data_IF_947702145523
#
_entry.id   IF_947702145523
#
_cell.length_a   1.000
_cell.length_b   1.000
_cell.length_c   1.000
_cell.angle_alpha   90.00
_cell.angle_beta   90.00
_cell.angle_gamma   90.00
#
_symmetry.space_group_name_H-M   'P 1'
#
loop_
_entity.id
_entity.type
_entity.pdbx_description
1 polymer ?
#
# COMPACT_ATOMS: atom_id res chain seq x y z
N UNK A 1 0.41 17.17 -7.50
CA UNK A 1 0.39 15.76 -6.38
C UNK A 1 -0.90 14.89 -6.81
N UNK A 2 -0.88 13.70 -5.96
CA UNK A 2 -2.33 12.92 -5.58
C UNK A 2 -2.87 13.73 -5.04
N UNK A 3 -2.91 14.41 -3.81
CA UNK A 3 -3.31 15.14 -3.24
C UNK A 3 -4.29 16.37 -3.66
N UNK A 4 -3.89 17.25 -4.68
CA UNK A 4 -3.86 18.09 -5.61
C UNK A 4 -4.89 17.96 -6.39
N UNK A 5 -4.43 16.49 -7.12
CA UNK A 5 -6.00 15.78 -8.01
C UNK A 5 -7.42 15.13 -7.09
N UNK A 6 -6.93 14.69 -5.84
CA UNK A 6 -8.33 14.47 -4.87
C UNK A 6 -8.90 15.95 -4.65
N UNK A 7 -8.37 16.43 -4.48
CA UNK A 7 -9.35 17.45 -3.45
C UNK A 7 -9.99 18.29 -4.97
N UNK A 8 -9.65 18.27 -6.24
CA UNK A 8 -9.85 18.90 -7.19
C UNK A 8 -10.98 18.12 -8.07
N UNK A 9 -10.82 16.66 -7.77
CA UNK A 9 -12.07 16.15 -7.95
C UNK A 9 -13.05 15.43 -6.91
N UNK A 10 -12.80 16.85 -6.30
CA UNK A 10 -13.59 16.91 -4.80
C UNK A 10 -13.92 15.29 -3.51
N UNK A 11 -12.79 14.31 -4.06
CA UNK A 11 -12.99 12.86 -3.62
C UNK A 11 -12.19 13.15 -2.17
N UNK A 12 -11.19 14.42 -1.86
CA UNK A 12 -10.61 14.46 -0.60
C UNK A 12 -11.02 16.14 -0.10
N UNK A 13 -11.26 16.09 1.20
CA UNK A 13 -12.14 16.99 1.63
C UNK A 13 -11.13 17.90 2.74
N UNK A 14 -10.70 16.89 3.35
CA UNK A 14 -9.69 16.91 4.75
C UNK A 14 -8.96 15.96 5.06
N UNK A 15 -7.56 16.67 5.34
CA UNK A 15 -6.33 15.83 6.17
C UNK A 15 -6.83 15.94 7.48
N UNK A 16 -6.52 15.18 8.62
CA UNK A 16 -6.79 15.55 9.55
C UNK A 16 -5.94 14.36 10.53
N UNK A 17 -5.00 14.70 11.95
CA UNK A 17 -4.39 13.45 12.43
C UNK A 17 -5.60 12.56 13.43
N UNK A 18 -4.75 11.21 13.47
CA UNK A 18 -5.27 10.11 14.07
C UNK A 18 -5.04 9.93 15.14
N UNK A 19 -5.69 9.93 16.64
CA UNK A 19 -4.63 9.33 17.57
C UNK A 19 -4.30 7.40 17.39
N UNK A 20 -3.38 7.41 17.89
CA UNK A 20 -2.97 6.08 18.16
C UNK A 20 -3.89 5.11 19.01
N UNK A 21 -4.25 4.04 18.90
CA UNK A 21 -5.22 3.28 19.62
C UNK A 21 -4.70 3.19 21.47
N UNK A 22 -5.58 2.98 22.15
CA UNK A 22 -5.00 2.92 23.62
C UNK A 22 -3.69 2.37 23.75
N UNK A 23 -3.29 1.45 23.52
CA UNK A 23 -2.22 0.58 23.36
C UNK A 23 -0.68 1.17 22.66
N UNK A 24 -1.59 2.13 22.01
CA UNK A 24 -0.25 2.95 20.96
C UNK A 24 0.12 2.47 20.03
N UNK A 25 -1.13 1.47 19.36
CA UNK A 25 -0.85 0.70 18.17
C UNK A 25 -2.01 1.74 17.08
N UNK A 26 -1.30 0.92 15.86
CA UNK A 26 -2.66 1.90 14.72
C UNK A 26 -1.59 2.10 13.25
N UNK A 27 -2.68 2.36 12.45
CA UNK A 27 -1.94 2.42 11.22
C UNK A 27 -1.64 3.71 11.33
N UNK A 28 -0.28 3.97 10.02
CA UNK A 28 0.48 5.14 10.22
C UNK A 28 -0.09 6.24 9.54
N UNK A 29 -1.49 5.97 8.50
CA UNK A 29 -1.98 6.89 7.77
C UNK A 29 -3.76 5.39 7.21
N UNK A 30 -5.14 6.29 6.99
CA UNK A 30 -6.06 5.22 6.54
C UNK A 30 -6.99 6.96 5.91
N UNK A 31 -7.61 6.03 4.65
CA UNK A 31 -8.56 7.25 4.48
C UNK A 31 -10.17 6.68 3.91
N UNK A 32 -10.88 7.56 4.70
CA UNK A 32 -12.16 6.96 4.69
C UNK A 32 -13.14 8.56 3.72
N UNK A 33 -14.02 7.10 2.92
CA UNK A 33 -14.25 7.18 1.88
C UNK A 33 -15.38 8.21 1.88
N UNK A 34 -15.98 7.65 3.08
CA UNK A 34 -17.28 8.55 3.36
C UNK A 34 -17.31 9.93 4.07
N UNK A 35 -16.22 10.11 4.43
CA UNK A 35 -15.88 11.31 5.05
C UNK A 35 -14.84 12.17 4.54
N UNK A 36 -14.73 11.23 2.98
CA UNK A 36 -13.41 12.09 2.07
C UNK A 36 -12.33 12.80 2.88
N UNK A 37 -11.94 12.01 3.74
CA UNK A 37 -10.67 12.43 4.50
C UNK A 37 -9.46 11.34 4.55
N UNK A 38 -8.48 11.94 4.76
CA UNK A 38 -7.19 11.45 4.77
C UNK A 38 -6.77 11.42 6.12
N UNK A 39 -6.66 10.42 7.27
CA UNK A 39 -6.21 10.47 8.63
C UNK A 39 -4.67 10.18 8.64
N UNK A 40 -3.89 10.82 9.34
CA UNK A 40 -2.35 10.37 9.30
C UNK A 40 -1.61 10.40 11.15
N UNK A 41 -1.13 9.41 11.18
CA UNK A 41 -1.00 8.96 12.62
C UNK A 41 0.19 10.54 12.75
N UNK A 42 -0.55 10.82 14.07
CA UNK A 42 -0.39 11.81 15.04
C UNK A 42 1.25 11.38 15.90
N UNK A 43 1.49 10.14 16.47
CA UNK A 43 2.64 10.08 17.29
C UNK A 43 3.73 9.71 16.37
N UNK A 44 3.38 9.14 14.67
CA UNK A 44 4.39 8.96 13.76
C UNK A 44 4.90 10.72 13.36
N UNK A 45 3.94 11.44 13.29
CA UNK A 45 4.44 12.37 12.69
C UNK A 45 5.09 13.59 13.54
N UNK A 46 4.81 13.53 15.08
CA UNK A 46 5.50 13.77 16.03
C UNK A 46 6.81 13.03 17.03
N UNK A 47 6.74 12.55 16.30
CA UNK A 47 8.27 11.38 16.61
C UNK A 47 9.61 12.46 16.81
N UNK A 48 10.11 12.64 17.85
CA UNK A 48 10.90 13.78 18.13
C UNK A 48 12.78 12.78 18.45
N UNK A 49 12.39 11.59 18.72
CA UNK A 49 13.08 10.58 18.81
C UNK A 49 14.30 10.53 17.75
N UNK A 50 15.81 10.77 17.57
CA UNK A 50 16.64 10.95 16.33
C UNK A 50 16.29 9.46 15.97
N UNK A 51 16.69 8.50 16.87
CA UNK A 51 16.78 7.26 16.31
C UNK A 51 15.31 6.54 15.55
N UNK A 52 14.35 6.85 15.72
CA UNK A 52 13.26 6.30 15.25
C UNK A 52 12.33 7.13 14.01
N UNK A 53 13.10 8.68 14.28
CA UNK A 53 11.81 9.68 13.32
C UNK A 53 12.00 9.40 12.12
N UNK A 54 13.25 9.31 11.36
CA UNK A 54 13.38 8.80 9.99
C UNK A 54 12.79 7.98 9.86
N UNK A 55 12.80 6.80 10.30
CA UNK A 55 12.01 5.57 10.02
C UNK A 55 10.33 6.21 10.17
N UNK A 56 9.80 6.39 11.26
CA UNK A 56 8.60 7.01 11.59
C UNK A 56 8.00 8.22 10.32
N UNK A 57 9.02 9.44 9.88
CA UNK A 57 8.61 9.75 8.80
C UNK A 57 8.37 8.85 7.02
N UNK A 58 9.31 8.07 6.66
CA UNK A 58 9.62 7.43 5.74
C UNK A 58 8.37 6.37 5.96
N UNK A 59 8.15 5.91 7.04
CA UNK A 59 6.56 4.86 7.09
C UNK A 59 5.18 5.99 7.05
N UNK A 60 5.47 7.33 7.18
CA UNK A 60 4.18 8.04 7.36
C UNK A 60 3.95 8.47 6.09
N UNK A 61 5.28 8.60 5.09
CA UNK A 61 5.27 9.12 3.72
C UNK A 61 4.97 8.10 2.79
N UNK A 62 5.33 6.70 3.20
CA UNK A 62 4.67 6.09 2.50
C UNK A 62 3.01 5.53 2.44
N UNK A 63 2.49 5.93 3.67
CA UNK A 63 1.24 5.30 4.29
C UNK A 63 0.21 6.50 3.55
N UNK A 64 0.88 7.85 3.37
CA UNK A 64 -0.08 9.04 3.42
C UNK A 64 -0.04 9.09 1.62
N UNK A 65 0.78 8.38 1.07
CA UNK A 65 0.87 8.16 -0.59
C UNK A 65 0.04 6.99 -0.90
N UNK A 66 0.17 5.93 -0.28
CA UNK A 66 -1.39 5.00 -0.73
C UNK A 66 -2.23 5.56 -0.40
N UNK A 67 -2.79 6.20 0.76
CA UNK A 67 -4.04 6.27 0.99
C UNK A 67 -4.25 7.70 -0.33
N UNK A 68 -3.52 8.59 -0.24
CA UNK A 68 -3.53 9.56 -1.80
C UNK A 68 -4.23 8.76 -2.81
N UNK A 69 -3.69 7.57 -3.07
CA UNK A 69 -4.11 7.31 -4.35
C UNK A 69 -5.56 6.32 -4.34
N UNK A 70 -6.27 5.81 -2.80
CA UNK A 70 -7.16 5.89 -2.62
C UNK A 70 -8.58 7.16 -2.89
N UNK A 71 -7.87 8.33 -2.19
CA UNK A 71 -8.42 9.51 -2.17
C UNK A 71 -8.77 10.04 -3.76
N UNK A 72 -7.69 9.73 -4.24
CA UNK A 72 -7.69 9.63 -6.08
C UNK A 72 -9.17 8.87 -6.69
N UNK A 73 -8.90 7.75 -5.98
CA UNK A 73 -10.22 6.56 -6.64
C UNK A 73 -11.21 7.10 -6.04
N UNK A 74 -11.78 7.68 -4.98
CA UNK A 74 -12.61 7.52 -4.42
C UNK A 74 -14.42 7.53 -5.30
N UNK A 75 -14.25 7.93 -6.22
CA UNK A 75 -15.46 8.01 -6.90
C UNK A 75 -15.58 6.81 -7.97
N UNK A 76 -14.39 5.65 -8.49
CA UNK A 76 -14.24 4.76 -8.71
C UNK A 76 -14.73 3.35 -7.37
N UNK A 77 -14.15 3.47 -6.35
CA UNK A 77 -14.94 2.98 -5.02
C UNK A 77 -15.99 3.20 -4.93
N UNK A 78 -16.63 4.19 -5.08
CA UNK A 78 -18.08 4.33 -4.88
C UNK A 78 -18.69 3.64 -5.93
N UNK A 79 -18.69 3.62 -7.31
CA UNK A 79 -19.22 3.20 -8.12
C UNK A 79 -19.12 1.80 -8.52
N UNK A 80 -18.20 1.33 -7.85
CA UNK A 80 -17.85 -0.26 -7.31
C UNK A 80 -18.71 -0.79 -6.49
N UNK A 81 -19.02 -0.18 -5.13
CA UNK A 81 -20.00 -0.42 -4.13
C UNK A 81 -21.47 -0.60 -5.08
N UNK A 82 -22.02 0.64 -5.74
CA UNK A 82 -23.03 0.78 -6.04
C UNK A 82 -23.40 -0.10 -7.13
N UNK A 83 -22.27 -0.61 -7.93
CA UNK A 83 -22.72 -1.68 -8.71
C UNK A 83 -22.89 -3.25 -8.30
N UNK A 84 -22.23 -3.28 -6.98
CA UNK A 84 -21.89 -4.15 -6.32
C UNK A 84 -23.58 -4.07 -5.54
N UNK A 85 -23.89 -3.81 -4.72
CA UNK A 85 -25.16 -3.37 -4.25
C UNK A 85 -26.80 -4.01 -5.15
N UNK A 86 -26.40 -3.22 -6.46
CA UNK A 86 -27.64 -3.48 -7.48
C UNK A 86 -27.36 -4.92 -8.13
N UNK A 87 -25.78 -5.47 -8.27
CA UNK A 87 -26.09 -7.02 -8.36
C UNK A 87 -26.81 -7.81 -7.84
N UNK A 88 -26.53 -7.55 -5.62
CA UNK A 88 -26.86 -8.41 -4.97
C UNK A 88 -28.63 -8.30 -4.93
N UNK A 89 -28.84 -6.84 -5.23
CA UNK A 89 -30.30 -6.83 -5.07
C UNK A 89 -31.33 -7.13 -6.38
N UNK A 90 -30.67 -7.05 -7.29
CA UNK A 90 -30.85 -8.03 -8.38
C UNK A 90 -31.23 -9.20 -8.29
N UNK A 91 -30.45 -9.84 -7.83
CA UNK A 91 -30.36 -11.22 -7.49
C UNK A 91 -31.44 -12.04 -6.41
N UNK A 92 -31.81 -10.74 -5.80
CA UNK A 92 -32.25 -11.04 -4.12
C UNK A 92 -33.94 -10.90 -4.97
N UNK A 93 -34.18 -9.56 -5.99
CA UNK A 93 -35.19 -9.43 -6.61
C UNK A 93 -36.26 -10.84 -7.37
N UNK A 94 -34.72 -11.19 -8.48
CA UNK A 94 -35.04 -12.41 -9.23
C UNK A 94 -34.94 -13.73 -8.59
N UNK A 95 -35.13 -13.95 -7.41
CA UNK A 95 -34.45 -15.31 -6.89
C UNK A 95 -35.52 -14.96 -5.17
N UNK A 96 -36.53 -14.21 -5.05
CA UNK A 96 -37.03 -13.87 -3.80
C UNK A 96 -36.86 -14.89 -2.88
N UNK A 97 -37.22 -16.80 -3.41
CA UNK A 97 -37.47 -17.74 -2.24
C UNK A 97 -36.59 -18.64 -2.63
N UNK A 98 -35.84 -18.53 -3.85
CA UNK A 98 -34.58 -19.82 -4.13
C UNK A 98 -33.30 -19.07 -3.30
N UNK A 99 -32.35 -20.61 -4.00
CA UNK A 99 -30.95 -19.93 -3.80
C UNK A 99 -30.29 -18.96 -4.08
N UNK A 100 -28.87 -18.04 -3.60
CA UNK A 100 -29.11 -16.91 -4.05
C UNK A 100 -27.48 -17.30 -4.52
N UNK A 101 -27.21 -16.77 -5.53
CA UNK A 101 -25.46 -16.68 -5.64
C UNK A 101 -25.18 -15.27 -6.04
N UNK A 102 -23.96 -15.31 -5.01
CA UNK A 102 -23.13 -13.62 -6.01
C UNK A 102 -22.25 -13.66 -5.98
N UNK A 103 -21.43 -15.04 -6.17
CA UNK A 103 -20.16 -15.20 -6.45
C UNK A 103 -19.35 -14.24 -7.30
N UNK A 104 -20.38 -13.87 -8.79
CA UNK A 104 -19.66 -13.17 -9.85
C UNK A 104 -19.38 -11.15 -8.85
N UNK A 105 -20.75 -10.76 -8.20
CA UNK A 105 -20.33 -10.17 -7.69
C UNK A 105 -19.46 -9.90 -7.06
N UNK A 106 -19.30 -10.37 -5.89
CA UNK A 106 -17.81 -10.61 -5.34
C UNK A 106 -16.56 -10.78 -5.41
N UNK A 107 -16.92 -11.77 -6.69
CA UNK A 107 -15.66 -11.33 -7.16
C UNK A 107 -15.20 -9.99 -8.27
N UNK A 108 -15.94 -9.84 -8.60
CA UNK A 108 -15.44 -8.15 -9.17
C UNK A 108 -15.04 -7.08 -8.43
N UNK A 109 -15.58 -7.37 -6.58
CA UNK A 109 -15.49 -6.32 -5.64
C UNK A 109 -14.14 -6.82 -5.32
N UNK A 110 -13.67 -8.17 -5.30
CA UNK A 110 -12.63 -8.14 -5.19
C UNK A 110 -11.23 -7.87 -5.80
N UNK A 111 -11.99 -8.06 -6.89
CA UNK A 111 -10.70 -7.97 -8.22
C UNK A 111 -10.53 -6.26 -7.87
N UNK A 112 -11.45 -5.16 -8.15
CA UNK A 112 -11.43 -4.28 -7.56
C UNK A 112 -10.60 -3.77 -6.35
N UNK A 113 -10.69 -4.28 -5.34
CA UNK A 113 -9.84 -4.48 -4.04
C UNK A 113 -8.83 -4.26 -4.64
N UNK A 114 -8.36 -5.47 -4.94
CA UNK A 114 -6.96 -5.84 -5.35
C UNK A 114 -6.12 -4.87 -6.40
N UNK A 115 -6.30 -4.82 -7.33
CA UNK A 115 -6.16 -3.49 -7.96
C UNK A 115 -5.98 -2.07 -7.44
N UNK A 116 -6.96 -1.59 -6.22
CA UNK A 116 -7.04 -0.45 -5.97
C UNK A 116 -5.72 -0.31 -5.08
N UNK A 117 -5.61 -1.63 -4.18
CA UNK A 117 -4.27 -1.90 -3.40
C UNK A 117 -2.97 -2.08 -4.11
N UNK A 118 -3.43 -2.63 -4.95
CA UNK A 118 -2.14 -2.51 -6.23
C UNK A 118 -1.34 -1.41 -6.60
N UNK A 119 -2.04 -0.90 -6.53
CA UNK A 119 -1.68 1.06 -7.38
C UNK A 119 -1.38 1.72 -6.29
N UNK A 120 -2.58 2.10 -4.74
CA UNK A 120 -2.48 2.76 -4.11
C UNK A 120 -0.55 2.19 -3.20
N UNK A 121 -0.28 0.93 -3.57
CA UNK A 121 1.04 0.41 -2.75
C UNK A 121 2.26 0.79 -4.29
N UNK A 122 2.17 0.53 -5.13
CA UNK A 122 3.05 1.66 -6.24
C UNK A 122 2.95 2.63 -5.44
N UNK A 123 2.08 3.51 -5.37
CA UNK A 123 2.17 5.30 -5.36
C UNK A 123 3.43 5.03 -3.80
N UNK A 124 2.80 4.23 -2.96
CA UNK A 124 3.24 4.27 -1.14
C UNK A 124 4.62 4.47 -1.56
N UNK A 125 5.24 3.22 -2.43
CA UNK A 125 6.77 3.14 -3.05
C UNK A 125 7.51 3.93 -3.51
N UNK A 126 6.62 4.48 -4.65
CA UNK A 126 7.35 5.63 -5.01
C UNK A 126 7.48 7.05 -4.35
N UNK A 127 6.56 7.50 -3.79
CA UNK A 127 7.09 8.31 -2.71
C UNK A 127 7.88 8.22 -1.05
N UNK A 128 8.45 7.07 -1.33
CA UNK A 128 9.36 6.50 -0.10
C UNK A 128 10.28 6.43 -0.55
N UNK A 129 10.70 5.94 -1.92
CA UNK A 129 11.87 5.79 -2.64
C UNK A 129 12.53 7.94 -3.33
N UNK A 130 11.34 8.94 -3.17
CA UNK A 130 11.58 9.80 -3.75
C UNK A 130 12.29 10.18 -2.14
N UNK A 131 11.92 10.02 -1.23
CA UNK A 131 11.89 10.99 -0.01
C UNK A 131 13.54 9.82 0.22
N UNK A 132 13.98 8.86 0.37
CA UNK A 132 15.05 8.21 0.42
C UNK A 132 15.91 8.43 -0.35
N UNK A 133 15.58 9.08 -2.01
CA UNK A 133 16.72 9.31 -2.88
C UNK A 133 16.91 11.03 -2.25
N UNK A 134 16.61 12.04 -1.86
CA UNK A 134 17.07 13.13 -1.31
C UNK A 134 17.72 12.87 0.03
N UNK A 135 17.60 12.30 1.12
CA UNK A 135 18.14 11.69 2.23
C UNK A 135 19.93 11.07 1.47
N UNK A 136 19.76 10.07 1.15
CA UNK A 136 21.05 9.36 0.30
C UNK A 136 21.98 10.99 -0.01
N UNK A 137 20.74 11.35 -1.48
CA UNK A 137 21.93 12.41 -1.93
C UNK A 137 22.54 13.76 -0.47
N UNK A 138 21.35 14.30 0.47
CA UNK A 138 22.00 14.71 1.69
C UNK A 138 23.20 14.04 2.77
N UNK A 139 23.50 12.46 2.87
CA UNK A 139 24.34 11.79 3.30
C UNK A 139 25.54 11.59 1.92
N UNK A 140 25.49 12.15 1.05
CA UNK A 140 26.73 11.59 0.18
C UNK A 140 26.90 10.28 -0.60
N UNK A 141 25.72 9.21 0.12
CA UNK A 141 25.68 8.05 -0.64
C UNK A 141 24.80 7.60 -1.58
N UNK A 142 24.76 6.46 -2.24
CA UNK A 142 24.30 6.11 -3.35
C UNK A 142 22.80 5.41 -2.98
N UNK A 143 22.33 5.88 -3.91
CA UNK A 143 20.19 5.65 -3.54
C UNK A 143 20.27 4.35 -4.79
N UNK A 144 20.38 3.06 -4.19
CA UNK A 144 20.32 1.99 -4.94
C UNK A 144 18.79 0.98 -3.98
N UNK A 145 18.38 -0.16 -4.67
CA UNK A 145 17.62 -0.95 -4.24
C UNK A 145 17.85 -1.44 -2.66
N UNK A 146 19.22 -1.71 -2.33
CA UNK A 146 20.13 -2.34 -0.76
C UNK A 146 19.79 -0.94 -0.28
N UNK A 147 19.89 0.37 -0.71
CA UNK A 147 19.59 1.61 0.47
C UNK A 147 18.03 1.60 0.20
N UNK A 148 17.15 1.14 -0.16
CA UNK A 148 16.02 1.39 -0.08
C UNK A 148 15.45 0.58 0.69
N UNK A 149 15.60 -1.06 0.46
CA UNK A 149 15.65 -2.18 1.01
C UNK A 149 15.51 -2.08 3.09
N UNK A 150 17.21 -2.00 3.20
CA UNK A 150 17.76 -1.58 4.58
C UNK A 150 16.96 -0.59 5.36
N UNK A 151 16.49 0.70 4.29
CA UNK A 151 15.76 1.83 5.07
C UNK A 151 14.74 1.49 5.97
N UNK A 152 13.90 0.90 5.08
CA UNK A 152 12.60 0.24 5.48
C UNK A 152 12.89 -0.97 7.10
N UNK A 153 14.20 -1.90 6.84
CA UNK A 153 14.65 -2.89 7.66
C UNK A 153 14.63 -2.07 8.56
N UNK A 154 15.02 -0.68 8.85
CA UNK A 154 15.63 -0.38 9.92
C UNK A 154 14.88 0.56 10.87
N UNK A 155 14.00 0.98 9.84
CA UNK A 155 12.47 1.62 10.29
C UNK A 155 11.60 0.20 11.23
N UNK A 156 11.96 -0.93 10.99
CA UNK A 156 11.24 -1.97 11.86
C UNK A 156 10.04 -2.41 10.71
N UNK A 157 9.93 -1.60 9.42
CA UNK A 157 8.75 -1.97 8.17
C UNK A 157 9.57 -3.13 7.47
N UNK A 158 8.46 -4.38 7.24
CA UNK A 158 9.07 -5.91 6.54
C UNK A 158 8.58 -5.37 5.17
N UNK A 159 7.85 -4.31 4.65
CA UNK A 159 6.79 -4.17 3.54
C UNK A 159 7.62 -4.09 2.31
N UNK A 160 8.81 -3.74 1.99
CA UNK A 160 9.83 -4.16 1.03
C UNK A 160 10.09 -5.69 0.46
N UNK A 161 9.89 -6.81 1.49
CA UNK A 161 9.27 -8.29 0.89
C UNK A 161 8.14 -8.30 0.12
N UNK A 162 7.44 -7.39 -0.26
CA UNK A 162 6.36 -7.44 -1.10
C UNK A 162 7.30 -6.65 -2.65
N UNK A 163 7.73 -5.67 -2.78
CA UNK A 163 8.47 -5.65 -4.03
C UNK A 163 9.88 -6.32 -4.04
N UNK A 164 10.35 -6.37 -3.23
CA UNK A 164 11.83 -6.68 -3.29
C UNK A 164 12.35 -8.33 -3.07
N UNK A 165 13.31 -8.96 -3.52
CA UNK A 165 13.92 -10.42 -2.70
C UNK A 165 15.46 -9.71 -2.22
N UNK A 166 15.91 -10.13 -0.81
CA UNK A 166 16.91 -9.97 -0.10
C UNK A 166 17.01 -11.07 -0.11
N UNK A 167 18.33 -11.95 -0.76
CA UNK A 167 19.17 -12.99 -1.05
C UNK A 167 20.53 -12.70 -0.25
N UNK A 168 20.89 -13.72 0.73
CA UNK A 168 22.35 -13.75 0.68
C UNK A 168 23.40 -14.03 0.28
N UNK A 169 24.33 -13.85 -0.30
CA UNK A 169 25.59 -13.67 -1.13
C UNK A 169 26.46 -15.27 -0.22
N UNK A 170 26.33 -16.23 -0.75
CA UNK A 170 27.33 -17.35 -0.71
C UNK A 170 28.46 -17.51 -0.29
N UNK A 171 29.03 -17.64 0.42
CA UNK A 171 30.07 -17.59 1.27
C UNK A 171 30.70 -16.44 2.00
N UNK A 172 29.69 -15.23 2.21
CA UNK A 172 29.87 -13.96 2.14
C UNK A 172 28.94 -13.45 3.64
N UNK A 173 29.60 -13.30 5.01
CA UNK A 173 28.23 -13.67 5.98
C UNK A 173 28.39 -12.18 5.64
N UNK A 174 26.94 -12.02 5.83
CA UNK A 174 26.15 -10.97 5.83
C UNK A 174 26.03 -9.82 4.97
N UNK A 175 26.52 -10.29 3.99
CA UNK A 175 26.26 -8.97 2.28
C UNK A 175 25.29 -10.31 1.55
N UNK A 176 24.01 -9.12 1.36
CA UNK A 176 22.87 -9.48 0.62
C UNK A 176 22.99 -8.78 -0.77
N UNK A 177 22.40 -9.44 -1.84
CA UNK A 177 22.03 -9.16 -3.01
C UNK A 177 20.21 -8.01 -3.31
N UNK A 178 20.29 -7.25 -3.89
CA UNK A 178 18.81 -7.06 -3.69
C UNK A 178 18.10 -7.14 -4.98
N UNK A 179 16.83 -7.60 -6.03
CA UNK A 179 16.40 -7.39 -6.98
C UNK A 179 14.87 -7.72 -6.76
N UNK A 180 14.02 -6.65 -7.82
CA UNK A 180 12.57 -6.40 -7.66
C UNK A 180 12.51 -7.61 -8.04
N UNK A 181 11.27 -7.93 -7.46
CA UNK A 181 10.20 -9.02 -7.40
C UNK A 181 9.78 -9.41 -9.29
N UNK A 182 9.69 -10.74 -9.68
CA UNK A 182 9.33 -10.74 -11.12
C UNK A 182 8.11 -10.09 -11.30
N UNK A 183 8.17 -9.27 -12.55
CA UNK A 183 7.29 -8.40 -13.05
C UNK A 183 7.03 -7.52 -12.74
N UNK A 184 7.73 -6.90 -11.58
CA UNK A 184 7.64 -5.34 -11.09
C UNK A 184 8.94 -4.52 -11.47
N UNK A 185 9.12 -3.80 -12.76
CA UNK A 185 10.21 -3.31 -12.75
C UNK A 185 10.07 -1.54 -12.30
N UNK A 186 11.42 -0.86 -12.14
CA UNK A 186 12.03 0.04 -11.86
C UNK A 186 12.55 1.00 -12.61
N UNK A 187 12.58 2.28 -12.78
CA UNK A 187 13.28 3.23 -13.73
C UNK A 187 14.54 3.54 -12.89
N UNK A 188 15.64 4.64 -13.27
CA UNK A 188 16.78 4.51 -13.19
C UNK A 188 16.46 5.40 -12.09
N UNK A 189 15.60 6.31 -11.63
CA UNK A 189 15.09 6.82 -9.92
C UNK A 189 14.46 5.32 -8.90
N UNK A 190 14.08 4.38 -9.35
CA UNK A 190 14.10 3.69 -8.39
C UNK A 190 12.57 3.83 -7.94
N UNK A 191 12.02 4.38 -9.19
CA UNK A 191 10.82 4.45 -9.20
C UNK A 191 9.55 3.48 -9.80
N UNK A 192 8.85 2.39 -9.59
CA UNK A 192 7.73 1.72 -10.28
C UNK A 192 6.78 2.65 -10.96
N UNK A 193 7.09 2.11 -12.52
CA UNK A 193 6.40 2.87 -13.70
C UNK A 193 4.90 2.82 -13.55
N UNK A 194 4.26 3.97 -12.82
CA UNK A 194 2.83 4.08 -13.13
C UNK A 194 1.91 2.61 -13.72
N UNK A 195 1.44 2.26 -12.80
CA UNK A 195 0.61 0.82 -13.14
C UNK A 195 0.04 1.15 -14.66
N UNK A 196 0.68 0.32 -15.18
CA UNK A 196 0.33 -0.69 -16.66
C UNK A 196 -0.63 -1.91 -15.64
N UNK A 197 -1.46 -2.52 -16.51
CA UNK A 197 -2.05 -3.56 -15.83
C UNK A 197 -0.89 -4.56 -15.77
N UNK A 198 -0.13 -4.76 -16.38
CA UNK A 198 0.99 -6.21 -16.22
C UNK A 198 1.52 -5.19 -14.69
N UNK A 199 2.45 -4.53 -14.45
CA UNK A 199 2.93 -4.07 -12.78
C UNK A 199 1.40 -4.65 -11.90
N UNK A 200 0.28 -4.08 -11.99
CA UNK A 200 -0.32 -3.83 -10.63
C UNK A 200 -0.97 -4.91 -10.76
N UNK A 201 -1.19 -6.31 -12.16
CA UNK A 201 -1.10 -7.35 -11.72
C UNK A 201 -0.18 -8.33 -11.00
N UNK A 202 1.27 -8.14 -11.43
CA UNK A 202 2.25 -8.69 -10.71
C UNK A 202 2.51 -8.48 -9.37
N UNK A 203 2.46 -7.01 -8.93
CA UNK A 203 2.36 -6.14 -7.20
C UNK A 203 1.31 -7.04 -7.00
N UNK A 204 -0.15 -7.21 -7.15
CA UNK A 204 -0.91 -8.06 -6.81
C UNK A 204 -0.83 -9.55 -6.35
N UNK A 205 -0.20 -10.39 -7.43
CA UNK A 205 0.22 -11.92 -7.11
C UNK A 205 1.37 -11.81 -5.96
N UNK A 206 2.08 -10.77 -5.81
CA UNK A 206 3.09 -11.02 -5.19
C UNK A 206 3.09 -10.53 -3.46
N UNK A 207 1.52 -9.73 -3.58
CA UNK A 207 1.31 -9.06 -2.37
C UNK A 207 0.21 -9.61 -1.76
N UNK A 208 -0.61 -10.30 -2.39
CA UNK A 208 -1.74 -10.87 -1.79
C UNK A 208 -1.91 -12.78 -2.05
N UNK A 209 -1.26 -12.83 -3.09
CA UNK A 209 -0.84 -14.19 -3.12
C UNK A 209 0.02 -14.84 -2.07
N UNK A 210 1.11 -14.36 -1.98
CA UNK A 210 2.10 -14.56 -0.81
C UNK A 210 1.83 -14.72 0.82
N UNK A 211 0.51 -13.74 0.41
CA UNK A 211 0.04 -14.08 2.19
C UNK A 211 -0.91 -15.30 2.44
N UNK A 212 -1.54 -15.45 1.04
CA UNK A 212 -2.27 -17.10 1.32
C UNK A 212 -1.33 -18.31 1.05
N UNK A 213 0.00 -18.14 1.15
CA UNK A 213 0.75 -19.72 0.88
C UNK A 213 1.92 -19.49 2.49
N UNK A 214 1.41 -18.72 3.44
CA UNK A 214 2.07 -18.92 4.35
C UNK A 214 1.48 -20.27 4.73
N UNK A 215 2.56 -20.83 5.94
CA UNK A 215 2.10 -22.08 6.50
C UNK A 215 0.46 -22.04 7.15
N UNK A 216 -0.42 -22.94 7.16
CA UNK A 216 -1.69 -22.80 7.45
C UNK A 216 -1.40 -22.66 9.29
N UNK A 217 -1.85 -21.89 9.70
CA UNK A 217 -1.83 -22.02 11.38
C UNK A 217 -2.20 -22.92 11.11
N UNK A 218 -1.93 -24.30 11.82
CA UNK A 218 -2.48 -24.88 12.42
C UNK A 218 -3.13 -24.75 13.79
N UNK A 219 -4.37 -24.68 13.67
CA UNK A 219 -5.30 -24.71 14.93
C UNK A 219 -4.79 -26.03 15.80
N UNK A 220 -3.90 -25.84 16.66
CA UNK A 220 -4.28 -26.84 18.22
C UNK A 220 -5.12 -26.39 19.16
N UNK A 221 -5.58 -27.49 19.06
CA UNK A 221 -6.82 -26.93 19.62
C UNK A 221 -6.34 -27.07 21.30
#
# INVERSE_FOLDING_TARGET
SKFTAAIRSGTLEKIELMNPNADGTGPAAGYDVLKKTIQLSQTSLEDNNPKTRDGSLLVVTHSAAHEGQHAVEGNKFKKAIDQFDASINNTITNNPNGPRDHTQAVAKMLEYGRTSEAAAEIEGFNAAAELLKKKAEKEGKPFDLAYMYESFEAAGNTRMRFYMNKTPVEGQAGVFTYAMKPGIGVDENIQIKKADAVTVEAFSKNFFDAVVSGPAQTASG
#
